data_IF_360544166736
#
_entry.id   IF_360544166736
#
_cell.length_a   1.000
_cell.length_b   1.000
_cell.length_c   1.000
_cell.angle_alpha   90.00
_cell.angle_beta   90.00
_cell.angle_gamma   90.00
#
_symmetry.space_group_name_H-M   'P 1'
#
loop_
_entity.id
_entity.type
_entity.pdbx_description
1 polymer ?
#
# COMPACT_ATOMS: atom_id res chain seq x y z
N UNK A 1 6.70 -2.12 -40.73
CA UNK A 1 6.05 -3.14 -39.51
C UNK A 1 6.86 -3.60 -38.61
N UNK A 2 7.65 -4.61 -39.00
CA UNK A 2 8.97 -4.91 -38.05
C UNK A 2 10.35 -3.93 -37.33
N UNK A 3 10.30 -2.81 -38.31
CA UNK A 3 11.06 -1.45 -37.74
C UNK A 3 10.49 -0.86 -36.08
N UNK A 4 8.79 -1.11 -36.31
CA UNK A 4 8.39 -0.50 -35.32
C UNK A 4 8.01 -1.31 -33.66
N UNK A 5 8.06 -2.66 -34.35
CA UNK A 5 8.31 -3.71 -33.05
C UNK A 5 9.40 -3.86 -32.80
N UNK A 6 10.31 -3.74 -33.32
CA UNK A 6 12.14 -3.81 -32.56
C UNK A 6 12.31 -2.83 -32.18
N UNK A 7 11.63 -1.38 -32.67
CA UNK A 7 11.62 -0.20 -31.33
C UNK A 7 11.00 -0.02 -29.78
N UNK A 8 9.64 -0.54 -30.11
CA UNK A 8 8.70 -1.66 -28.78
C UNK A 8 9.32 -2.04 -28.19
N UNK A 9 10.27 -3.04 -28.43
CA UNK A 9 11.28 -4.03 -27.67
C UNK A 9 12.48 -3.50 -26.95
N UNK A 10 13.02 -2.74 -27.90
CA UNK A 10 14.27 -2.06 -27.38
C UNK A 10 13.76 -1.25 -26.14
N UNK A 11 12.70 -0.38 -26.55
CA UNK A 11 12.09 0.47 -24.98
C UNK A 11 11.79 -0.11 -24.30
N UNK A 12 11.13 -1.56 -24.15
CA UNK A 12 11.18 -2.12 -22.93
C UNK A 12 12.04 -2.71 -22.04
N UNK A 13 12.94 -3.16 -23.25
CA UNK A 13 14.51 -3.47 -22.51
C UNK A 13 15.44 -2.71 -22.00
N UNK A 14 15.28 -1.62 -22.43
CA UNK A 14 16.06 -0.50 -22.26
C UNK A 14 15.34 0.04 -20.85
N UNK A 15 13.64 -0.09 -20.39
CA UNK A 15 13.19 0.33 -19.28
C UNK A 15 13.42 -0.31 -18.18
N UNK A 16 13.46 -1.80 -18.59
CA UNK A 16 14.09 -2.95 -17.33
C UNK A 16 15.61 -2.80 -17.63
N UNK A 17 16.12 -2.19 -18.03
CA UNK A 17 17.88 -1.79 -17.43
C UNK A 17 17.75 -0.59 -16.50
N UNK A 18 17.11 0.51 -17.42
CA UNK A 18 16.73 1.51 -16.15
C UNK A 18 16.16 1.10 -14.95
N UNK A 19 15.20 0.12 -14.71
CA UNK A 19 14.72 -0.23 -13.53
C UNK A 19 15.79 -0.70 -12.52
N UNK A 20 16.31 -1.53 -13.59
CA UNK A 20 17.30 -1.78 -12.29
C UNK A 20 18.63 -1.36 -11.84
N UNK A 21 19.15 -0.53 -12.61
CA UNK A 21 19.92 0.54 -12.15
C UNK A 21 19.98 1.62 -11.23
N UNK A 22 18.08 1.92 -11.08
CA UNK A 22 17.59 2.88 -10.31
C UNK A 22 17.34 1.61 -8.67
N UNK A 23 17.02 0.03 -9.37
CA UNK A 23 16.79 -0.34 -7.59
C UNK A 23 18.30 -0.27 -7.20
N UNK A 24 19.21 -0.80 -8.10
CA UNK A 24 20.58 -1.48 -7.38
C UNK A 24 21.64 0.14 -6.83
N UNK A 25 21.97 1.12 -8.14
CA UNK A 25 22.19 2.27 -7.77
C UNK A 25 21.30 3.59 -7.08
N UNK A 26 20.48 4.05 -7.00
CA UNK A 26 19.72 5.10 -6.95
C UNK A 26 19.60 5.07 -4.84
N UNK A 27 19.36 4.07 -4.35
CA UNK A 27 19.41 4.24 -3.06
C UNK A 27 20.63 4.39 -1.84
N UNK A 28 21.39 3.68 -2.38
CA UNK A 28 23.18 3.81 -2.04
C UNK A 28 23.29 5.56 -2.19
N UNK A 29 22.98 6.14 -3.49
CA UNK A 29 23.16 6.99 -3.58
C UNK A 29 22.33 8.17 -2.93
N UNK A 30 21.20 8.08 -2.84
CA UNK A 30 20.89 8.87 -2.06
C UNK A 30 20.87 9.03 -0.61
N UNK A 31 21.24 7.95 -0.14
CA UNK A 31 21.66 7.83 1.27
C UNK A 31 22.23 8.66 1.51
N UNK A 32 23.68 8.42 1.25
CA UNK A 32 24.27 9.78 1.39
C UNK A 32 23.90 11.21 1.57
N UNK A 33 23.03 12.13 0.49
CA UNK A 33 23.20 13.34 1.01
C UNK A 33 21.64 13.53 1.97
N UNK A 34 20.92 12.13 2.09
CA UNK A 34 19.84 11.92 3.28
C UNK A 34 20.48 11.74 5.11
N UNK A 35 21.92 11.10 4.65
CA UNK A 35 22.75 10.93 6.40
C UNK A 35 23.61 12.37 6.81
N UNK A 36 23.03 13.55 5.51
CA UNK A 36 23.86 15.16 6.56
C UNK A 36 22.52 15.56 6.52
N UNK A 37 21.43 15.38 6.45
CA UNK A 37 20.31 16.29 7.04
C UNK A 37 19.94 15.92 8.85
N UNK A 38 19.97 17.33 9.39
CA UNK A 38 19.43 16.65 10.83
C UNK A 38 18.29 16.56 11.03
N UNK A 39 17.46 16.27 9.79
CA UNK A 39 16.09 15.98 9.75
C UNK A 39 15.77 14.82 10.31
N UNK A 40 14.59 14.59 12.04
CA UNK A 40 14.64 13.06 12.35
C UNK A 40 14.20 12.22 11.09
N UNK A 41 13.45 12.68 11.04
CA UNK A 41 12.97 12.00 9.35
C UNK A 41 13.75 11.09 8.88
N UNK A 42 14.84 12.06 8.69
CA UNK A 42 15.69 11.28 7.74
C UNK A 42 17.10 10.03 8.66
N UNK A 43 16.94 10.74 9.87
CA UNK A 43 18.07 9.51 10.30
C UNK A 43 17.01 8.62 11.06
N UNK A 44 15.39 8.66 11.12
CA UNK A 44 14.77 6.98 10.76
C UNK A 44 14.71 6.68 9.81
N UNK A 45 14.76 7.30 8.40
CA UNK A 45 14.64 6.70 6.79
C UNK A 45 16.41 6.06 6.78
N UNK A 46 17.09 6.47 7.07
CA UNK A 46 18.59 5.80 7.19
C UNK A 46 18.57 4.46 8.02
N UNK A 47 17.93 5.02 9.08
CA UNK A 47 18.23 3.29 9.79
C UNK A 47 17.44 2.70 9.42
N UNK A 48 16.16 2.70 8.88
CA UNK A 48 15.10 2.13 8.24
C UNK A 48 16.17 1.54 7.11
N UNK A 49 16.58 1.73 6.19
CA UNK A 49 17.54 1.96 4.97
C UNK A 49 18.53 0.71 5.47
N UNK A 50 19.43 1.00 6.66
CA UNK A 50 20.45 -0.13 7.40
C UNK A 50 19.71 -1.59 7.89
N UNK A 51 18.04 -1.61 8.13
CA UNK A 51 17.20 -2.50 8.70
C UNK A 51 16.93 -3.48 7.49
N UNK A 52 16.56 -2.58 6.73
CA UNK A 52 16.09 -3.39 4.84
C UNK A 52 15.95 -2.42 3.97
N UNK A 53 17.58 -2.94 3.48
CA UNK A 53 17.87 -1.87 2.59
C UNK A 53 17.18 -2.54 0.99
N UNK A 54 16.52 -3.70 0.93
CA UNK A 54 15.87 -4.01 -0.36
C UNK A 54 14.37 -3.32 -0.38
N UNK A 55 13.77 -3.39 1.01
CA UNK A 55 12.46 -2.78 0.88
C UNK A 55 12.65 -1.12 0.56
N UNK A 56 13.61 -0.39 1.06
CA UNK A 56 13.74 1.12 0.47
C UNK A 56 14.12 1.32 -0.55
N UNK A 57 14.92 0.42 -1.18
CA UNK A 57 15.15 0.10 -2.61
C UNK A 57 14.03 0.08 -3.70
N UNK A 58 13.55 -0.73 -3.57
CA UNK A 58 11.63 -1.42 -3.98
C UNK A 58 11.15 0.14 -3.73
N UNK A 59 10.69 0.84 -2.90
CA UNK A 59 9.86 2.37 -2.98
C UNK A 59 10.90 3.16 -3.22
N UNK A 60 11.70 3.67 -3.43
CA UNK A 60 12.19 4.60 -3.88
C UNK A 60 11.77 4.42 -5.56
N UNK A 61 12.57 3.39 -5.99
CA UNK A 61 12.75 2.92 -7.59
C UNK A 61 10.82 2.76 -7.99
N UNK A 62 9.88 2.21 -7.01
CA UNK A 62 8.40 1.55 -7.76
C UNK A 62 7.25 3.52 -7.52
N UNK A 63 8.59 4.43 -6.52
CA UNK A 63 7.35 5.89 -6.78
C UNK A 63 8.40 6.85 -7.25
N UNK A 64 9.56 6.47 -8.55
CA UNK A 64 10.33 7.15 -9.39
C UNK A 64 8.98 6.68 -10.61
N UNK A 65 9.29 5.37 -10.97
CA UNK A 65 7.71 5.01 -12.22
C UNK A 65 6.42 5.41 -11.78
N UNK A 66 5.94 4.99 -10.57
CA UNK A 66 4.98 5.48 -10.59
C UNK A 66 4.74 7.09 -10.83
N UNK A 67 5.23 7.87 -10.50
CA UNK A 67 5.18 9.36 -10.41
C UNK A 67 5.12 9.21 -12.46
N UNK A 68 6.30 9.33 -12.87
CA UNK A 68 6.58 9.18 -14.65
C UNK A 68 5.38 8.30 -15.26
N UNK A 69 4.65 7.63 -14.67
CA UNK A 69 3.58 6.67 -15.99
C UNK A 69 2.17 7.42 -15.34
N UNK A 70 2.34 7.69 -14.11
CA UNK A 70 1.15 8.75 -13.80
C UNK A 70 0.94 10.02 -14.89
N UNK A 71 2.07 10.85 -14.51
CA UNK A 71 1.80 11.53 -15.56
C UNK A 71 1.72 11.27 -16.91
N UNK A 72 2.48 10.11 -17.52
CA UNK A 72 1.96 9.44 -18.73
C UNK A 72 0.39 9.40 -18.82
N UNK A 73 0.41 8.88 -17.89
CA UNK A 73 -1.46 8.65 -18.05
C UNK A 73 -2.50 9.65 -17.75
N UNK A 74 -2.09 10.89 -17.32
CA UNK A 74 -2.53 12.09 -17.44
C UNK A 74 -2.78 12.74 -19.01
N UNK A 75 -1.11 12.51 -19.25
CA UNK A 75 -0.91 13.54 -21.03
C UNK A 75 -2.12 12.48 -21.68
N UNK A 76 -2.12 10.72 -21.56
CA UNK A 76 -2.65 10.08 -22.39
C UNK A 76 -4.06 10.21 -22.53
N UNK A 77 -4.70 10.62 -21.40
CA UNK A 77 -6.09 10.92 -20.86
C UNK A 77 -6.57 12.14 -21.43
N UNK A 78 -5.56 13.39 -21.79
CA UNK A 78 -5.97 15.12 -22.48
C UNK A 78 -5.74 14.36 -23.66
N UNK A 79 -5.30 13.67 -24.16
CA UNK A 79 -5.59 13.61 -25.97
C UNK A 79 -6.68 13.07 -26.66
N UNK A 80 -7.02 14.08 -27.40
CA UNK A 80 -8.23 13.95 -28.15
C UNK A 80 -8.06 12.88 -29.06
N UNK A 81 -6.68 11.75 -29.15
CA UNK A 81 -6.47 10.80 -29.90
C UNK A 81 -6.54 9.35 -28.84
N UNK A 82 -7.06 9.32 -27.69
CA UNK A 82 -7.49 8.61 -27.15
C UNK A 82 -9.61 8.76 -27.38
N UNK A 83 -9.30 9.61 -27.53
CA UNK A 83 -11.59 9.63 -27.70
C UNK A 83 -11.84 8.96 -29.00
N UNK A 84 -11.06 9.42 -29.92
CA UNK A 84 -11.20 9.50 -31.44
C UNK A 84 -11.35 7.72 -32.06
N UNK A 85 -10.70 7.17 -31.33
CA UNK A 85 -10.32 5.94 -31.83
C UNK A 85 -10.20 4.80 -30.43
N UNK A 86 -10.74 4.67 -29.27
CA UNK A 86 -10.32 4.25 -28.21
C UNK A 86 -9.98 2.77 -28.54
N UNK A 87 -10.40 2.50 -29.31
CA UNK A 87 -10.64 0.89 -29.55
C UNK A 87 -8.94 0.06 -30.16
N UNK A 88 -9.35 0.72 -31.04
CA UNK A 88 -8.53 0.25 -32.07
C UNK A 88 -7.56 1.59 -32.92
N UNK A 89 -6.66 1.26 -33.71
CA UNK A 89 -5.39 1.88 -34.41
C UNK A 89 -4.71 2.91 -33.15
N UNK A 90 -4.34 2.05 -31.76
CA UNK A 90 -3.49 3.05 -30.83
C UNK A 90 -2.26 3.43 -31.50
N UNK A 91 -2.24 4.52 -31.22
CA UNK A 91 -1.29 5.71 -31.55
C UNK A 91 0.62 4.92 -31.82
N UNK A 92 1.06 5.56 -32.06
CA UNK A 92 2.79 5.15 -31.83
C UNK A 92 2.93 5.41 -30.52
N UNK A 93 2.66 7.04 -30.16
CA UNK A 93 3.20 7.32 -28.92
C UNK A 93 2.93 6.74 -27.70
N UNK A 94 1.47 5.85 -27.76
CA UNK A 94 0.76 5.84 -26.26
C UNK A 94 1.21 4.12 -26.61
N UNK A 95 1.62 3.23 -27.87
CA UNK A 95 2.92 2.57 -27.60
C UNK A 95 3.78 2.27 -26.68
N UNK A 96 4.47 3.54 -27.50
CA UNK A 96 5.79 3.74 -26.91
C UNK A 96 5.40 3.70 -24.83
N UNK A 97 4.72 4.65 -24.60
CA UNK A 97 4.42 4.61 -23.18
C UNK A 97 3.75 3.32 -22.39
N UNK A 98 3.24 2.63 -23.11
CA UNK A 98 3.06 0.73 -22.83
C UNK A 98 3.42 0.13 -22.72
N UNK A 99 4.60 0.42 -23.60
CA UNK A 99 5.49 0.05 -23.54
C UNK A 99 7.13 -0.45 -22.55
N UNK A 100 6.83 1.70 -21.76
CA UNK A 100 7.74 1.77 -20.65
C UNK A 100 6.66 1.03 -19.35
N UNK A 101 5.60 0.96 -19.50
CA UNK A 101 4.80 0.79 -18.29
C UNK A 101 5.26 -1.09 -18.18
N UNK A 102 5.07 -1.78 -19.32
CA UNK A 102 5.49 -3.13 -19.44
C UNK A 102 6.72 -3.36 -18.97
N UNK A 103 7.81 -2.72 -19.28
CA UNK A 103 9.33 -3.39 -19.32
C UNK A 103 9.13 -2.80 -17.28
N UNK A 104 8.40 -2.05 -16.93
CA UNK A 104 8.37 -1.82 -15.13
C UNK A 104 7.64 -2.74 -14.48
N UNK A 105 6.83 -3.47 -15.00
CA UNK A 105 5.71 -4.64 -14.57
C UNK A 105 7.11 -5.56 -14.53
N UNK A 106 7.20 -5.80 -15.82
CA UNK A 106 8.27 -7.46 -16.06
C UNK A 106 9.64 -7.69 -14.95
N UNK A 107 9.99 -5.95 -15.07
CA UNK A 107 11.01 -5.57 -13.48
C UNK A 107 10.13 -6.08 -12.37
N UNK A 108 8.97 -4.90 -12.05
CA UNK A 108 8.40 -5.62 -11.34
C UNK A 108 7.88 -6.75 -10.45
N UNK A 109 7.90 -7.99 -11.50
CA UNK A 109 7.65 -9.36 -11.30
C UNK A 109 8.73 -10.04 -10.98
N UNK A 110 9.88 -9.94 -12.03
CA UNK A 110 10.97 -10.13 -11.31
C UNK A 110 11.55 -9.45 -9.49
N UNK A 111 11.52 -8.50 -9.40
CA UNK A 111 11.44 -8.03 -8.19
C UNK A 111 10.82 -8.46 -6.93
N UNK A 112 9.54 -9.20 -7.28
CA UNK A 112 8.61 -9.97 -6.33
C UNK A 112 9.58 -11.43 -5.88
N UNK A 113 10.21 -11.80 -7.18
CA UNK A 113 10.72 -12.70 -6.49
C UNK A 113 11.66 -12.80 -5.88
N UNK A 114 12.54 -11.94 -6.21
CA UNK A 114 13.48 -11.29 -5.30
C UNK A 114 13.30 -11.51 -3.72
N UNK A 115 12.37 -10.68 -3.80
CA UNK A 115 11.68 -9.94 -2.47
C UNK A 115 10.92 -11.17 -1.75
N UNK A 116 10.38 -12.60 -2.24
CA UNK A 116 9.39 -13.11 -1.45
C UNK A 116 9.16 -13.26 -0.57
N UNK A 117 10.46 -13.18 0.77
CA UNK A 117 10.25 -13.58 1.89
C UNK A 117 9.78 -12.11 2.63
N UNK A 118 9.87 -10.84 1.97
CA UNK A 118 9.64 -9.72 2.47
C UNK A 118 8.09 -8.97 2.28
N UNK A 119 7.76 -9.45 1.49
CA UNK A 119 6.36 -9.12 0.92
C UNK A 119 5.07 -9.92 1.43
N UNK A 120 4.82 -9.31 1.98
CA UNK A 120 3.64 -10.40 3.09
C UNK A 120 1.94 -10.67 2.13
N UNK A 121 1.99 -10.06 0.61
CA UNK A 121 0.99 -10.48 -0.03
C UNK A 121 1.50 -10.72 -1.23
N UNK A 122 2.54 -11.43 -1.26
CA UNK A 122 3.77 -12.03 -2.44
C UNK A 122 2.73 -12.37 -3.63
N UNK A 123 1.84 -13.64 -3.68
CA UNK A 123 1.15 -14.19 -4.02
C UNK A 123 0.06 -13.45 -5.13
N UNK A 124 -0.49 -12.52 -4.50
CA UNK A 124 -1.34 -11.39 -4.96
C UNK A 124 -0.88 -10.60 -6.04
N UNK A 125 0.25 -10.20 -5.38
CA UNK A 125 0.86 -9.33 -6.19
C UNK A 125 1.51 -9.84 -7.50
N UNK A 126 2.09 -11.06 -7.55
CA UNK A 126 2.78 -11.50 -8.54
C UNK A 126 1.77 -11.78 -9.74
N UNK A 127 0.59 -12.18 -9.14
CA UNK A 127 -0.51 -12.51 -10.21
C UNK A 127 -1.02 -11.12 -10.44
N UNK A 128 -1.27 -10.32 -9.51
CA UNK A 128 -1.48 -8.63 -10.33
C UNK A 128 -0.18 -8.07 -11.80
N UNK A 129 1.02 -8.15 -10.99
CA UNK A 129 2.03 -7.81 -12.12
C UNK A 129 2.17 -8.61 -13.47
N UNK A 130 1.70 -10.14 -13.17
CA UNK A 130 1.89 -10.91 -14.14
C UNK A 130 0.50 -10.80 -15.32
N UNK A 131 -0.74 -10.84 -14.44
CA UNK A 131 -2.00 -10.67 -15.67
C UNK A 131 -1.72 -9.07 -16.14
N UNK A 132 -1.09 -8.15 -15.47
CA UNK A 132 -1.21 -6.40 -16.12
C UNK A 132 0.07 -6.62 -17.15
N UNK A 133 1.17 -7.48 -17.45
CA UNK A 133 2.19 -7.59 -17.97
C UNK A 133 1.54 -8.56 -19.32
N UNK A 134 1.01 -9.38 -18.86
CA UNK A 134 0.58 -9.71 -20.26
C UNK A 134 -0.68 -9.36 -20.89
N UNK A 135 -1.70 -8.36 -20.05
CA UNK A 135 -2.48 -7.48 -20.77
C UNK A 135 -2.24 -6.30 -21.50
N UNK A 136 -0.98 -5.68 -21.48
CA UNK A 136 -0.10 -4.90 -21.76
C UNK A 136 0.74 -5.36 -23.32
N UNK A 137 1.01 -6.26 -23.18
CA UNK A 137 1.48 -7.35 -24.24
C UNK A 137 0.27 -7.18 -25.26
N UNK A 138 -0.52 -7.85 -24.96
CA UNK A 138 -1.98 -8.16 -25.57
C UNK A 138 -2.04 -6.56 -26.32
N UNK A 139 -2.36 -5.75 -26.16
CA UNK A 139 -2.46 -4.28 -26.11
C UNK A 139 -1.47 -3.25 -27.13
N UNK A 140 0.34 -4.02 -26.98
CA UNK A 140 0.74 -3.73 -27.75
C UNK A 140 0.86 -4.30 -28.91
N UNK A 141 0.92 -5.91 -29.18
CA UNK A 141 1.13 -6.33 -29.69
C UNK A 141 -0.03 -6.46 -30.96
N UNK A 142 -1.34 -5.96 -30.86
CA UNK A 142 -2.59 -6.25 -31.48
C UNK A 142 -3.10 -4.56 -31.66
N UNK A 143 -1.94 -3.58 -30.87
CA UNK A 143 -2.59 -1.73 -30.84
C UNK A 143 -4.31 -1.53 -31.35
N UNK A 144 -4.58 -2.58 -30.06
CA UNK A 144 -5.96 -2.38 -29.42
C UNK A 144 -6.39 -2.01 -28.03
N UNK A 145 -7.21 -1.14 -27.80
CA UNK A 145 -7.81 -1.00 -26.39
C UNK A 145 -6.85 0.05 -25.56
N UNK A 146 -6.89 0.94 -26.31
CA UNK A 146 -5.79 1.56 -25.41
C UNK A 146 -6.63 2.86 -23.98
N UNK A 147 -7.49 2.65 -24.05
CA UNK A 147 -8.42 3.16 -22.76
C UNK A 147 -8.25 2.30 -21.63
N UNK A 148 -7.55 0.81 -21.97
CA UNK A 148 -7.54 -0.06 -20.52
C UNK A 148 -6.33 0.55 -20.36
N UNK A 149 -4.78 0.67 -21.59
CA UNK A 149 -3.69 0.92 -21.29
C UNK A 149 -3.77 2.05 -20.31
N UNK A 150 -4.72 3.37 -20.79
CA UNK A 150 -4.67 4.86 -20.16
C UNK A 150 -4.60 4.40 -18.55
N UNK A 151 -5.91 3.90 -18.48
CA UNK A 151 -7.12 3.49 -17.05
C UNK A 151 -5.50 3.15 -16.07
N UNK A 152 -4.65 1.87 -16.58
CA UNK A 152 -3.71 1.36 -16.13
C UNK A 152 -2.51 1.76 -15.50
N UNK A 153 -1.98 3.08 -16.40
CA UNK A 153 -1.54 4.11 -16.15
C UNK A 153 -2.00 5.08 -15.00
N UNK A 154 -3.18 5.61 -14.95
CA UNK A 154 -4.16 6.16 -13.66
C UNK A 154 -3.74 5.54 -12.45
N UNK A 155 -3.67 4.22 -12.02
CA UNK A 155 -4.02 3.72 -11.66
C UNK A 155 -2.47 3.48 -10.74
N UNK A 156 -1.03 3.83 -11.06
CA UNK A 156 -0.04 4.32 -10.19
C UNK A 156 -0.13 5.54 -9.57
N UNK A 157 -0.86 6.28 -10.19
CA UNK A 157 -0.87 7.40 -9.04
C UNK A 157 -1.49 7.08 -7.31
N UNK A 158 -2.74 6.23 -7.62
CA UNK A 158 -2.99 5.59 -5.98
C UNK A 158 -1.70 5.22 -5.05
N UNK A 159 -0.97 4.31 -6.46
CA UNK A 159 0.28 3.80 -5.53
C UNK A 159 1.02 4.59 -4.81
N UNK A 160 1.60 5.68 -5.64
CA UNK A 160 2.35 7.33 -4.67
C UNK A 160 1.50 7.12 -3.03
N UNK A 161 0.30 7.44 -3.16
CA UNK A 161 0.07 7.50 -1.56
C UNK A 161 0.00 6.44 -0.82
N UNK A 162 -0.47 4.98 -1.40
CA UNK A 162 -0.12 3.68 -0.65
C UNK A 162 1.30 3.87 -0.30
N UNK A 163 2.21 3.83 -1.27
CA UNK A 163 3.63 3.87 -0.29
C UNK A 163 4.08 4.94 0.72
N UNK A 164 3.59 6.20 0.38
CA UNK A 164 4.11 6.94 1.49
C UNK A 164 3.17 7.11 2.53
N UNK A 165 2.10 6.44 2.67
CA UNK A 165 1.39 6.26 3.90
C UNK A 165 1.73 4.90 4.46
N UNK A 166 2.27 3.57 4.03
CA UNK A 166 3.45 2.45 4.24
C UNK A 166 4.82 3.09 4.89
N UNK A 167 5.34 3.94 4.38
CA UNK A 167 7.00 4.98 4.50
C UNK A 167 6.47 5.31 6.07
N UNK A 168 5.41 6.30 6.09
CA UNK A 168 4.88 6.85 7.70
C UNK A 168 4.66 5.82 8.57
N UNK A 169 3.82 5.01 7.99
CA UNK A 169 3.95 3.75 9.10
C UNK A 169 5.20 3.54 9.79
N UNK A 170 6.36 2.66 8.84
CA UNK A 170 7.51 2.00 8.85
C UNK A 170 8.52 3.19 9.71
N UNK A 171 8.42 4.72 9.43
CA UNK A 171 9.32 5.80 10.00
C UNK A 171 8.77 5.85 11.51
N UNK A 172 7.31 5.01 12.31
CA UNK A 172 7.49 5.30 13.76
C UNK A 172 6.65 6.55 13.78
N UNK A 173 6.32 7.17 12.74
CA UNK A 173 5.75 8.73 13.15
C UNK A 173 4.07 8.41 13.94
N UNK A 174 3.94 9.06 14.60
CA UNK A 174 2.94 9.01 15.74
C UNK A 174 1.49 8.76 14.76
N UNK A 175 0.17 7.51 15.03
CA UNK A 175 -0.15 7.24 14.79
C UNK A 175 -1.51 7.95 14.89
N UNK A 176 -1.66 9.05 15.69
CA UNK A 176 -2.56 10.10 15.32
C UNK A 176 -2.11 11.81 14.97
N UNK A 177 -0.63 11.46 14.39
CA UNK A 177 -0.45 12.65 14.32
C UNK A 177 -1.20 13.19 12.83
N UNK A 178 -1.23 14.54 12.37
CA UNK A 178 -2.07 15.21 11.63
C UNK A 178 -1.84 14.81 10.33
N UNK A 179 0.03 14.84 9.99
CA UNK A 179 0.12 14.06 8.74
C UNK A 179 -0.19 12.83 8.38
N UNK A 180 -0.03 11.98 9.67
CA UNK A 180 -0.73 10.66 9.16
C UNK A 180 -2.32 10.15 8.65
N UNK A 181 -3.17 11.39 9.91
CA UNK A 181 -4.13 11.42 9.04
C UNK A 181 -4.21 12.00 7.87
N UNK A 182 -3.91 13.21 7.58
CA UNK A 182 -3.94 13.73 6.16
C UNK A 182 -3.16 12.75 4.73
N UNK A 183 -2.42 12.21 4.96
CA UNK A 183 -2.16 11.45 4.15
C UNK A 183 -3.31 9.75 4.19
N UNK A 184 -4.13 9.27 5.08
CA UNK A 184 -5.14 8.33 5.48
C UNK A 184 -6.09 8.86 4.59
N UNK A 185 -6.60 10.14 4.71
CA UNK A 185 -7.71 11.10 4.03
C UNK A 185 -7.25 10.91 2.34
N UNK A 186 -6.21 11.65 1.75
CA UNK A 186 -6.03 11.76 0.59
C UNK A 186 -5.68 10.29 -0.04
N UNK A 187 -5.16 9.05 0.65
CA UNK A 187 -5.22 8.07 0.32
C UNK A 187 -6.50 7.26 -0.51
N UNK A 188 -7.49 8.01 0.63
CA UNK A 188 -9.08 7.28 0.31
C UNK A 188 -9.58 7.73 -0.86
N UNK A 189 -9.47 9.37 -0.86
CA UNK A 189 -10.16 9.79 -1.90
C UNK A 189 -9.07 9.42 -3.39
N UNK A 190 -7.86 9.79 -2.91
CA UNK A 190 -7.21 9.34 -4.52
C UNK A 190 -7.86 7.91 -4.57
N UNK A 191 -7.54 6.58 -4.26
CA UNK A 191 -8.31 5.76 -4.76
C UNK A 191 -9.68 5.58 -4.79
N UNK A 192 -10.42 5.93 -4.36
CA UNK A 192 -12.06 6.50 -4.81
C UNK A 192 -11.99 7.39 -6.73
N UNK A 193 -11.13 7.85 -6.67
CA UNK A 193 -10.98 8.85 -7.69
C UNK A 193 -10.47 8.38 -8.84
N UNK A 194 -9.14 7.83 -8.80
CA UNK A 194 -8.45 6.77 -9.82
C UNK A 194 -9.16 5.35 -10.09
N UNK A 195 -9.10 4.53 -8.99
CA UNK A 195 -9.48 3.23 -9.23
C UNK A 195 -10.88 2.84 -8.86
N UNK A 196 -11.69 4.16 -8.86
CA UNK A 196 -13.46 3.53 -8.88
C UNK A 196 -13.83 4.35 -10.34
N UNK A 197 -13.80 5.79 -10.19
CA UNK A 197 -14.47 6.82 -10.37
C UNK A 197 -13.81 7.38 -11.90
N UNK A 198 -12.86 6.92 -12.33
CA UNK A 198 -11.89 7.04 -13.43
C UNK A 198 -12.20 5.83 -14.61
N UNK A 199 -11.98 4.40 -14.15
CA UNK A 199 -12.49 3.48 -14.85
C UNK A 199 -13.51 3.21 -15.21
N UNK A 200 -14.61 3.72 -14.34
CA UNK A 200 -16.02 3.49 -14.86
C UNK A 200 -16.03 4.93 -15.99
N UNK A 201 -15.81 6.35 -15.69
CA UNK A 201 -16.08 7.26 -16.61
C UNK A 201 -15.84 6.99 -18.07
N UNK A 202 -14.52 6.44 -17.99
CA UNK A 202 -13.88 6.16 -19.31
C UNK A 202 -14.80 5.01 -19.97
N UNK A 203 -14.62 3.92 -19.14
CA UNK A 203 -15.37 2.35 -19.80
C UNK A 203 -16.81 3.06 -20.33
N UNK A 204 -17.86 3.76 -18.96
CA UNK A 204 -18.65 4.47 -19.98
C UNK A 204 -18.94 5.32 -21.44
N UNK A 205 -17.95 6.13 -21.18
CA UNK A 205 -17.77 7.14 -22.36
C UNK A 205 -17.44 6.03 -23.58
N UNK A 206 -16.88 5.52 -23.47
CA UNK A 206 -16.22 4.07 -24.72
C UNK A 206 -17.52 3.54 -25.37
N UNK A 207 -18.38 3.25 -23.92
CA UNK A 207 -19.49 1.89 -24.47
C UNK A 207 -20.28 2.80 -24.81
N UNK A 208 -20.61 4.43 -24.53
CA UNK A 208 -21.56 5.02 -24.99
C UNK A 208 -21.21 5.31 -26.87
N UNK A 209 -20.12 5.58 -27.26
CA UNK A 209 -19.53 5.72 -29.04
C UNK A 209 -18.94 4.65 -29.20
N UNK A 210 -18.35 3.64 -28.84
CA UNK A 210 -18.05 2.44 -29.89
C UNK A 210 -18.29 1.02 -29.03
N UNK A 211 -18.40 0.23 -30.05
CA UNK A 211 -18.79 -1.20 -29.63
C UNK A 211 -17.42 -1.92 -29.22
N UNK A 212 -17.48 -2.72 -27.55
CA UNK A 212 -16.03 -3.66 -27.84
C UNK A 212 -15.82 -4.79 -28.95
N UNK A 213 -17.26 -5.61 -29.33
CA UNK A 213 -17.33 -6.22 -30.06
C UNK A 213 -16.60 -6.09 -31.34
N UNK A 214 -15.91 -4.79 -31.55
CA UNK A 214 -15.14 -4.52 -32.55
C UNK A 214 -13.99 -4.54 -32.64
N UNK A 215 -13.32 -5.39 -31.38
CA UNK A 215 -12.31 -5.67 -31.05
C UNK A 215 -11.96 -7.18 -31.61
N UNK A 216 -10.33 -7.86 -32.26
CA UNK A 216 -10.03 -8.48 -32.43
C UNK A 216 -10.41 -10.07 -31.26
N UNK A 217 -10.49 -11.13 -31.52
CA UNK A 217 -10.99 -12.29 -30.47
C UNK A 217 -10.07 -12.01 -29.16
N UNK A 218 -8.16 -11.99 -29.25
CA UNK A 218 -7.39 -12.17 -28.65
C UNK A 218 -7.92 -10.70 -27.10
N UNK A 219 -7.64 -9.69 -28.03
CA UNK A 219 -8.08 -8.34 -27.30
C UNK A 219 -9.13 -8.77 -26.48
N UNK A 220 -10.47 -8.73 -27.14
CA UNK A 220 -11.42 -8.50 -26.78
C UNK A 220 -12.02 -9.62 -25.69
N UNK A 221 -10.99 -11.09 -25.35
CA UNK A 221 -10.89 -11.87 -24.36
C UNK A 221 -10.72 -10.94 -23.35
N UNK A 222 -9.10 -10.40 -23.28
CA UNK A 222 -8.56 -9.60 -22.90
C UNK A 222 -8.98 -8.91 -22.03
N UNK A 223 -10.01 -7.81 -22.70
CA UNK A 223 -11.10 -6.66 -22.56
C UNK A 223 -11.95 -7.01 -21.63
N UNK A 224 -12.60 -8.08 -21.16
CA UNK A 224 -13.39 -8.59 -20.57
C UNK A 224 -12.75 -9.13 -19.29
N UNK A 225 -11.68 -9.69 -19.32
CA UNK A 225 -10.90 -10.34 -17.86
C UNK A 225 -10.55 -9.17 -17.50
N UNK A 226 -9.96 -8.39 -17.87
CA UNK A 226 -9.44 -6.84 -17.47
C UNK A 226 -10.44 -6.24 -16.11
N UNK A 227 -11.58 -6.25 -16.93
CA UNK A 227 -12.32 -5.30 -16.40
C UNK A 227 -12.86 -6.29 -15.29
N UNK A 228 -13.40 -7.47 -15.21
CA UNK A 228 -13.52 -8.50 -13.99
C UNK A 228 -12.29 -8.68 -13.27
N UNK A 229 -11.18 -8.92 -13.59
CA UNK A 229 -10.12 -8.83 -12.52
C UNK A 229 -9.37 -7.55 -11.92
N UNK A 230 -9.45 -6.60 -12.63
CA UNK A 230 -9.33 -5.33 -11.95
C UNK A 230 -10.39 -4.45 -11.11
N UNK A 231 -11.53 -4.61 -11.51
CA UNK A 231 -12.72 -4.52 -10.69
C UNK A 231 -12.62 -5.36 -9.38
N UNK A 232 -12.22 -6.53 -9.64
CA UNK A 232 -11.88 -7.39 -7.99
C UNK A 232 -10.73 -6.55 -6.96
N UNK A 233 -9.62 -6.47 -8.07
CA UNK A 233 -8.13 -5.64 -7.25
C UNK A 233 -8.72 -4.12 -7.08
N UNK A 234 -9.60 -3.22 -7.93
CA UNK A 234 -9.55 -2.19 -7.42
C UNK A 234 -10.68 -1.88 -6.13
N UNK A 235 -11.67 -3.18 -6.21
CA UNK A 235 -12.96 -3.20 -5.09
C UNK A 235 -11.95 -3.31 -3.53
N UNK A 236 -11.26 -4.23 -3.90
CA UNK A 236 -10.10 -4.64 -2.53
C UNK A 236 -9.36 -3.44 -2.05
N UNK A 237 -8.86 -2.88 -2.69
CA UNK A 237 -8.24 -1.62 -2.21
C UNK A 237 -8.91 -0.69 -1.72
N UNK A 238 -9.94 0.02 -2.64
CA UNK A 238 -10.89 0.79 -2.10
C UNK A 238 -11.60 -0.19 -0.22
N UNK A 239 -11.59 -0.70 -0.67
CA UNK A 239 -12.34 -1.29 1.15
C UNK A 239 -11.17 -1.33 2.20
N UNK A 240 -10.01 -1.74 1.42
CA UNK A 240 -8.59 -1.37 2.19
C UNK A 240 -8.14 0.07 2.88
N UNK A 241 -8.46 0.66 1.58
CA UNK A 241 -8.57 2.21 2.30
C UNK A 241 -9.48 2.96 2.60
N UNK A 242 -10.88 2.45 2.90
CA UNK A 242 -12.02 2.55 3.52
C UNK A 242 -11.62 2.16 5.25
N UNK A 243 -11.46 0.83 5.61
CA UNK A 243 -10.91 0.21 6.67
C UNK A 243 -10.32 1.18 7.63
N UNK A 244 -9.10 1.36 6.51
CA UNK A 244 -7.56 1.73 7.00
C UNK A 244 -7.96 3.91 7.50
N UNK A 245 -9.36 4.06 6.99
CA UNK A 245 -9.44 5.17 7.39
C UNK A 245 -10.54 4.83 8.57
N UNK A 246 -11.47 4.53 8.69
CA UNK A 246 -12.41 4.04 9.64
C UNK A 246 -11.59 3.83 11.08
N UNK A 247 -10.64 2.94 10.94
CA UNK A 247 -9.59 2.62 11.93
C UNK A 247 -8.69 4.14 12.74
N UNK A 248 -8.20 4.69 11.41
CA UNK A 248 -7.69 6.03 11.79
C UNK A 248 -8.68 7.40 12.80
N UNK A 249 -10.03 6.96 12.23
CA UNK A 249 -10.84 7.98 12.67
C UNK A 249 -11.09 7.84 14.09
N UNK A 250 -11.51 6.51 14.01
CA UNK A 250 -11.96 5.98 15.85
C UNK A 250 -10.89 6.23 16.53
N UNK A 251 -9.64 5.65 15.98
CA UNK A 251 -8.51 5.84 17.32
C UNK A 251 -8.12 7.20 17.61
N UNK A 252 -8.82 7.98 16.78
CA UNK A 252 -8.35 9.07 17.25
C UNK A 252 -9.33 9.97 17.86
N UNK A 253 -10.74 9.72 17.17
CA UNK A 253 -12.21 9.98 18.18
C UNK A 253 -11.66 9.40 19.95
N UNK A 254 -11.68 8.01 19.85
CA UNK A 254 -10.88 7.71 21.49
C UNK A 254 -9.81 8.38 22.13
N UNK A 255 -8.54 8.65 21.64
CA UNK A 255 -7.58 9.38 21.92
C UNK A 255 -7.95 10.90 22.19
N UNK A 256 -9.16 11.20 21.54
CA UNK A 256 -9.87 12.40 22.28
C UNK A 256 -10.48 12.43 23.73
N UNK A 257 -11.28 11.09 23.35
CA UNK A 257 -12.40 10.76 24.64
C UNK A 257 -11.17 10.62 26.01
N UNK A 258 -10.31 9.77 25.62
CA UNK A 258 -9.24 9.66 27.00
C UNK A 258 -8.59 11.00 27.32
N UNK A 259 -8.56 11.87 26.33
CA UNK A 259 -7.69 13.22 26.52
C UNK A 259 -8.51 14.17 27.55
N UNK A 260 -9.83 14.03 27.34
CA UNK A 260 -10.78 15.29 27.48
C UNK A 260 -10.19 14.86 29.06
N UNK A 261 -9.84 16.15 30.01
CA UNK A 261 -10.07 16.22 31.35
C UNK A 261 -11.38 15.80 31.74
N UNK A 262 -11.95 14.60 32.86
CA UNK A 262 -13.01 14.54 33.81
C UNK A 262 -13.46 16.10 34.19
N UNK A 263 -14.55 16.54 33.89
CA UNK A 263 -15.18 17.49 33.98
C UNK A 263 -15.47 17.02 35.73
N UNK A 264 -14.92 17.67 36.51
CA UNK A 264 -14.71 17.29 38.10
C UNK A 264 -16.68 17.27 37.76
N UNK A 265 -17.41 16.81 38.12
CA UNK A 265 -18.76 16.69 38.50
C UNK A 265 -19.04 17.68 39.62
N UNK A 266 -19.36 19.28 39.87
CA UNK A 266 -19.39 20.03 40.65
C UNK A 266 -21.09 19.05 41.05
N UNK A 267 -20.89 18.81 42.63
CA UNK A 267 -21.91 18.37 43.16
C UNK A 267 -20.96 17.07 44.18
N UNK A 268 -20.86 18.13 45.93
CA UNK A 268 -20.93 17.95 46.89
C UNK A 268 -19.20 18.13 47.83
N UNK A 269 -19.38 19.53 48.12
CA UNK A 269 -18.35 19.64 49.21
C UNK A 269 -18.86 18.66 50.61
N UNK A 270 -17.95 17.38 50.99
CA UNK A 270 -18.43 17.30 52.34
C UNK A 270 -16.78 17.24 53.22
N UNK A 271 -16.77 18.00 53.89
CA UNK A 271 -15.34 18.46 54.66
C UNK A 271 -15.04 17.21 54.75
N UNK A 272 -13.40 17.90 55.42
CA UNK A 272 -12.13 17.50 56.46
C UNK A 272 -12.43 15.84 56.72
N UNK A 273 -11.12 15.31 55.51
CA UNK A 273 -10.32 14.54 56.56
C UNK A 273 -9.18 14.60 55.92
N UNK A 274 -7.60 15.12 56.44
CA UNK A 274 -6.45 16.09 56.79
C UNK A 274 -5.50 14.88 55.43
N UNK A 275 -4.87 15.35 54.92
CA UNK A 275 -3.38 14.64 54.50
C UNK A 275 -3.29 13.58 53.97
N UNK A 276 -3.61 13.23 52.86
CA UNK A 276 -2.83 12.39 51.88
C UNK A 276 -2.25 12.82 50.45
N UNK A 277 -1.17 13.30 50.20
CA UNK A 277 -0.84 13.46 48.77
C UNK A 277 -0.76 12.30 48.29
N UNK A 278 -1.58 12.24 47.51
CA UNK A 278 -1.34 10.85 46.44
C UNK A 278 -1.72 11.97 45.34
N UNK A 279 -0.16 11.11 44.77
CA UNK A 279 0.70 10.99 43.70
C UNK A 279 -0.43 10.60 42.76
N UNK A 280 -1.56 10.77 42.12
CA UNK A 280 -2.36 9.95 41.32
C UNK A 280 -1.46 9.78 39.98
N UNK A 281 -0.65 8.85 39.90
CA UNK A 281 0.25 8.15 38.89
C UNK A 281 -1.14 7.88 38.51
N UNK A 282 -1.46 8.45 37.32
CA UNK A 282 -2.09 7.69 36.08
C UNK A 282 -1.89 6.17 35.76
N UNK A 283 -2.48 5.66 36.33
CA UNK A 283 -2.49 3.86 35.94
C UNK A 283 -2.79 4.17 34.41
N UNK A 284 -1.54 3.74 33.26
CA UNK A 284 -2.04 3.57 32.00
C UNK A 284 -2.48 2.05 31.84
N UNK A 285 -4.01 2.10 31.23
CA UNK A 285 -4.48 0.80 31.57
C UNK A 285 -3.75 0.22 30.30
N UNK A 286 -3.55 -0.97 29.94
CA UNK A 286 -2.80 -1.67 29.09
C UNK A 286 -4.08 -1.58 28.12
N UNK A 287 -3.72 -0.54 27.12
CA UNK A 287 -4.39 -0.84 25.99
C UNK A 287 -3.84 -2.07 25.16
N UNK A 288 -4.71 -3.67 25.43
CA UNK A 288 -4.09 -4.70 24.65
C UNK A 288 -4.49 -4.35 23.12
N UNK A 289 -3.68 -3.65 22.04
CA UNK A 289 -3.54 -3.47 20.71
C UNK A 289 -2.93 -5.01 20.49
N UNK A 290 -4.10 -5.91 19.78
CA UNK A 290 -3.29 -7.40 19.42
C UNK A 290 -2.25 -6.75 18.10
N UNK A 291 -0.81 -7.44 18.80
CA UNK A 291 -0.28 -7.47 17.65
C UNK A 291 -0.70 -8.08 16.18
N UNK A 292 -0.37 -7.52 14.88
CA UNK A 292 -1.11 -7.57 13.37
C UNK A 292 -0.62 -9.76 13.51
N UNK A 293 0.05 -10.30 14.38
CA UNK A 293 0.62 -11.70 14.06
C UNK A 293 -0.74 -12.41 14.60
N UNK A 294 -1.92 -12.03 14.82
CA UNK A 294 -2.65 -13.21 15.32
C UNK A 294 -4.21 -13.12 14.69
N UNK A 295 -4.51 -11.88 13.27
CA UNK A 295 -6.08 -11.65 12.35
C UNK A 295 -5.23 -12.65 11.61
N UNK A 296 -5.78 -13.93 11.69
CA UNK A 296 -5.70 -14.79 10.57
C UNK A 296 -7.13 -14.93 10.49
N UNK A 297 -7.43 -14.49 9.27
CA UNK A 297 -8.61 -14.12 8.44
C UNK A 297 -8.95 -16.02 8.05
N UNK A 298 -9.64 -16.93 8.90
CA UNK A 298 -10.20 -17.75 8.21
C UNK A 298 -10.10 -17.83 7.13
N UNK A 299 -10.40 -19.18 6.47
CA UNK A 299 -10.20 -19.52 5.07
C UNK A 299 -11.66 -18.84 4.59
N UNK A 300 -12.12 -18.36 3.58
CA UNK A 300 -13.36 -18.24 3.30
C UNK A 300 -14.23 -19.99 2.94
N UNK A 301 -15.18 -20.29 3.52
CA UNK A 301 -15.53 -21.19 3.02
C UNK A 301 -17.02 -20.96 3.00
N UNK A 302 -17.34 -20.99 1.44
CA UNK A 302 -17.97 -21.15 0.54
C UNK A 302 -18.71 -22.28 0.10
N UNK A 303 -20.18 -22.38 0.78
CA UNK A 303 -21.20 -22.81 0.65
C UNK A 303 -21.69 -23.69 1.96
N UNK A 304 -23.11 -23.41 2.38
CA UNK A 304 -23.96 -24.44 3.36
C UNK A 304 -24.04 -25.84 2.22
N UNK A 305 -23.86 -26.61 3.31
CA UNK A 305 -25.03 -27.59 3.55
C UNK A 305 -24.21 -28.74 4.41
N UNK A 306 -25.35 -29.13 5.29
CA UNK A 306 -25.13 -29.91 6.24
C UNK A 306 -24.49 -31.14 6.67
N UNK A 307 -23.75 -31.08 7.81
CA UNK A 307 -24.37 -32.20 8.98
C UNK A 307 -23.23 -31.50 10.21
N UNK A 308 -24.58 -31.68 11.25
CA UNK A 308 -23.67 -31.65 12.57
C UNK A 308 -23.47 -33.12 12.71
N UNK A 309 -22.02 -33.25 13.20
CA UNK A 309 -22.01 -34.20 14.47
C UNK A 309 -20.46 -34.85 14.65
N UNK A 310 -19.49 -34.02 13.36
CA UNK A 310 -18.10 -34.40 13.95
C UNK A 310 -17.22 -33.14 14.68
N UNK A 311 -17.63 -32.65 15.47
CA UNK A 311 -16.15 -32.78 16.65
C UNK A 311 -15.23 -33.95 16.99
N UNK A 312 -14.37 -33.83 16.26
CA UNK A 312 -13.52 -34.42 17.02
C UNK A 312 -12.16 -34.53 16.45
N UNK A 313 -11.11 -33.10 15.97
CA UNK A 313 -9.59 -33.14 16.03
C UNK A 313 -9.00 -32.05 16.69
N UNK A 314 -10.12 -31.30 17.64
CA UNK A 314 -9.41 -30.01 18.55
C UNK A 314 -8.11 -30.97 19.52
N UNK A 315 -7.16 -31.16 19.36
CA UNK A 315 -6.04 -31.45 20.56
C UNK A 315 -5.44 -32.82 19.59
N UNK A 316 -4.40 -32.20 19.12
CA UNK A 316 -3.06 -32.79 20.31
C UNK A 316 -2.05 -32.60 18.78
N UNK A 317 -0.84 -32.21 19.25
CA UNK A 317 0.55 -31.65 20.08
C UNK A 317 1.27 -30.41 19.99
N UNK A 318 1.05 -29.22 21.00
CA UNK A 318 2.65 -29.27 22.06
C UNK A 318 3.53 -29.33 21.72
N UNK A 319 4.39 -28.25 21.56
CA UNK A 319 6.09 -28.42 22.05
C UNK A 319 6.16 -26.75 22.32
N UNK A 320 6.40 -26.50 23.73
CA UNK A 320 7.22 -25.14 23.94
C UNK A 320 6.57 -23.84 23.82
N UNK A 321 6.21 -23.43 24.79
CA UNK A 321 5.60 -22.47 26.01
C UNK A 321 6.83 -22.36 26.45
N UNK A 322 7.51 -20.91 26.32
CA UNK A 322 8.44 -20.35 26.59
C UNK A 322 7.82 -19.04 26.76
N UNK A 323 7.42 -18.57 27.94
CA UNK A 323 6.72 -17.19 28.77
C UNK A 323 7.45 -16.67 28.09
N UNK A 324 7.09 -15.40 27.38
CA UNK A 324 7.45 -14.11 27.29
C UNK A 324 8.14 -13.40 27.83
N UNK A 325 9.92 -13.81 28.24
CA UNK A 325 10.79 -12.76 29.11
C UNK A 325 9.84 -11.36 28.80
N UNK A 326 9.53 -10.82 30.12
CA UNK A 326 8.59 -9.34 30.30
C UNK A 326 10.03 -8.13 30.05
N UNK A 327 10.68 -7.61 29.31
CA UNK A 327 11.47 -6.87 29.81
C UNK A 327 10.75 -5.60 29.89
N UNK A 328 10.54 -5.15 31.60
CA UNK A 328 10.42 -4.11 32.10
C UNK A 328 11.53 -2.93 31.48
N UNK A 329 11.17 -2.13 30.85
CA UNK A 329 12.15 -0.68 30.43
C UNK A 329 11.90 0.38 31.38
N UNK A 330 12.30 -0.44 33.10
CA UNK A 330 11.85 0.79 34.52
C UNK A 330 12.66 2.38 33.45
N UNK A 331 12.44 3.23 33.40
CA UNK A 331 12.80 4.83 33.27
C UNK A 331 13.34 4.64 34.66
N UNK A 332 15.36 4.63 35.00
CA UNK A 332 15.76 4.74 35.74
C UNK A 332 16.25 6.57 35.97
N UNK A 333 15.04 6.75 37.17
CA UNK A 333 15.99 8.21 37.65
C UNK A 333 16.48 8.05 38.91
N UNK A 334 17.43 9.03 39.30
CA UNK A 334 18.72 8.28 39.90
C UNK A 334 17.95 8.35 41.29
N UNK A 335 18.74 7.40 41.81
CA UNK A 335 18.20 7.38 43.29
C UNK A 335 19.61 7.48 44.02
N UNK A 336 19.41 8.22 45.15
CA UNK A 336 20.28 8.85 46.17
C UNK A 336 20.88 7.91 46.43
N UNK A 337 22.64 8.30 47.21
CA UNK A 337 23.43 7.17 48.13
C UNK A 337 22.75 7.92 49.48
N UNK A 338 22.10 6.53 50.42
CA UNK A 338 22.32 6.32 51.86
C UNK A 338 22.11 5.32 52.22
N UNK A 339 23.51 4.49 53.17
CA UNK A 339 23.27 2.64 53.31
C UNK A 339 22.60 2.63 53.85
N UNK A 340 21.89 1.52 53.93
CA UNK A 340 21.19 0.68 55.24
C UNK A 340 21.87 -0.62 55.62
N UNK A 341 21.75 0.00 57.33
CA UNK A 341 22.68 -1.13 58.15
C UNK A 341 21.68 -2.39 58.18
N UNK A 342 22.30 -3.41 58.49
CA UNK A 342 21.59 -4.95 58.98
C UNK A 342 21.43 -5.24 60.21
N UNK A 343 20.52 -5.49 60.76
CA UNK A 343 20.00 -6.54 61.61
C UNK A 343 18.40 -7.46 61.47
#
# INVERSE_FOLDING_TARGET
MFSSNLFLLLVLSLTVNVSAGIYFFLAPALAFPISKSDSEIAKRLIKFYKEKPRLIRKLFRDQIFAILLFSCGLYCSSSREMYAKPLRNTSSTFLVIFSVYLGNYVFKFCQDFLLRRELPLYKISLLHHFVTATTYGVIIAYRQNSISGVVGLLFEGSVLVFDLNSLLRFLGVSKTGWLVLCTSVLRFFVTILLRALCPIALLAITLSTHTPLSLEYVPLGFFFMNIVFFSMINGWHIKMSFEGFKKRLLARRLSYYYSRPRAASDGMELNNVASLTQILTRTALPIVIPSDANFRLSSPVSNVNMNSDEVSNIAVSRHERTLPQINVIINDTPASNEPINQV
#
